data_IF_941182962855
#
_entry.id   IF_941182962855
#
_cell.length_a   1.000
_cell.length_b   1.000
_cell.length_c   1.000
_cell.angle_alpha   90.00
_cell.angle_beta   90.00
_cell.angle_gamma   90.00
#
_symmetry.space_group_name_H-M   'P 1'
#
loop_
_entity.id
_entity.type
_entity.pdbx_description
1 polymer ?
#
# COMPACT_ATOMS: atom_id res chain seq x y z
N UNK A 1 25.32 55.32 -21.65
CA UNK A 1 24.50 55.17 -20.43
C UNK A 1 24.45 53.44 -20.96
N UNK A 2 24.98 52.69 -20.72
CA UNK A 2 24.84 51.30 -20.55
C UNK A 2 24.15 50.47 -21.42
N UNK A 3 25.12 49.19 -22.34
CA UNK A 3 25.44 48.31 -21.47
C UNK A 3 24.50 46.60 -21.88
N UNK A 4 25.21 46.53 -22.92
CA UNK A 4 24.81 45.06 -23.65
C UNK A 4 25.19 43.78 -22.93
N UNK A 5 23.73 43.37 -22.63
CA UNK A 5 23.96 41.56 -22.10
C UNK A 5 22.68 41.21 -22.65
N UNK A 6 22.95 40.40 -23.59
CA UNK A 6 22.67 38.88 -23.43
C UNK A 6 21.54 38.26 -22.57
N UNK A 7 20.59 37.48 -23.39
CA UNK A 7 19.68 36.61 -23.24
C UNK A 7 20.33 34.77 -22.90
N UNK A 8 19.86 34.42 -22.16
CA UNK A 8 20.37 33.03 -21.49
C UNK A 8 19.37 32.15 -22.14
N UNK A 9 19.66 31.42 -23.33
CA UNK A 9 19.08 30.13 -23.61
C UNK A 9 20.21 29.04 -23.05
N UNK A 10 19.62 28.15 -22.03
CA UNK A 10 20.01 27.07 -21.92
C UNK A 10 18.81 26.29 -21.38
N UNK A 11 18.19 24.99 -22.14
CA UNK A 11 18.76 23.98 -22.06
C UNK A 11 17.72 23.21 -20.87
N UNK A 12 16.82 21.90 -22.35
CA UNK A 12 15.89 21.19 -21.94
C UNK A 12 16.79 19.92 -21.14
N UNK A 13 16.29 19.78 -20.01
CA UNK A 13 16.63 18.77 -19.04
C UNK A 13 15.60 18.34 -18.82
N UNK A 14 15.22 17.04 -19.23
CA UNK A 14 14.42 15.91 -18.99
C UNK A 14 14.89 14.71 -17.82
N UNK A 15 14.89 15.13 -17.14
CA UNK A 15 15.33 13.99 -15.87
C UNK A 15 14.08 13.33 -15.82
N UNK A 16 14.51 12.26 -16.47
CA UNK A 16 13.70 10.89 -16.25
C UNK A 16 14.75 10.01 -15.25
N UNK A 17 14.37 10.30 -14.11
CA UNK A 17 15.09 9.28 -13.29
C UNK A 17 14.69 7.78 -13.47
N UNK A 18 14.76 7.29 -14.90
CA UNK A 18 14.47 6.04 -14.11
C UNK A 18 15.69 5.30 -13.47
N UNK A 19 15.16 4.19 -12.19
CA UNK A 19 16.00 3.96 -11.92
C UNK A 19 16.02 2.32 -12.71
N UNK A 20 16.60 1.74 -13.31
CA UNK A 20 17.06 0.98 -14.06
C UNK A 20 17.93 -0.02 -13.23
N UNK A 21 17.82 -0.61 -11.92
CA UNK A 21 17.91 -1.80 -11.64
C UNK A 21 18.80 -2.71 -12.37
N UNK A 22 19.76 -2.91 -12.66
CA UNK A 22 20.48 -3.73 -13.67
C UNK A 22 20.58 -4.98 -12.84
N UNK A 23 19.79 -5.89 -12.86
CA UNK A 23 19.54 -7.48 -12.81
C UNK A 23 20.71 -8.07 -13.09
N UNK A 24 21.67 -8.93 -12.88
CA UNK A 24 22.22 -9.16 -13.65
C UNK A 24 21.83 -10.59 -14.46
N UNK A 25 21.60 -10.83 -15.54
CA UNK A 25 21.18 -12.25 -15.91
C UNK A 25 21.49 -13.41 -15.06
N UNK A 26 20.45 -14.59 -14.37
CA UNK A 26 21.80 -15.52 -14.04
C UNK A 26 21.08 -16.06 -15.39
N UNK A 27 21.98 -16.23 -15.93
CA UNK A 27 22.16 -17.84 -17.02
C UNK A 27 21.77 -18.95 -15.94
N UNK A 28 20.81 -19.79 -16.58
CA UNK A 28 20.62 -20.94 -16.41
C UNK A 28 21.73 -21.68 -16.71
N UNK A 29 22.85 -21.99 -16.28
CA UNK A 29 23.61 -23.06 -17.01
C UNK A 29 23.47 -24.25 -15.73
N UNK A 30 23.20 -25.66 -16.41
CA UNK A 30 23.37 -26.74 -15.70
C UNK A 30 24.76 -27.09 -15.57
N UNK A 31 25.16 -27.47 -14.44
CA UNK A 31 26.53 -28.18 -14.18
C UNK A 31 26.62 -28.38 -12.50
N UNK A 32 25.72 -29.63 -12.60
CA UNK A 32 26.32 -29.99 -10.72
C UNK A 32 27.75 -31.25 -11.08
N UNK A 33 28.41 -30.87 -10.11
CA UNK A 33 29.33 -32.07 -10.14
C UNK A 33 29.31 -32.15 -9.05
N UNK A 34 28.42 -33.71 -8.49
CA UNK A 34 28.74 -34.16 -7.46
C UNK A 34 29.78 -34.11 -6.45
N UNK A 35 29.91 -33.54 -5.81
CA UNK A 35 30.77 -33.25 -4.64
C UNK A 35 30.42 -34.31 -3.33
N UNK A 36 30.28 -35.73 -3.48
CA UNK A 36 29.28 -36.27 -2.37
C UNK A 36 30.69 -36.30 -1.22
N UNK A 37 29.84 -36.31 0.17
CA UNK A 37 30.96 -36.10 1.11
C UNK A 37 31.22 -37.32 1.59
N UNK A 38 32.55 -38.29 1.87
CA UNK A 38 32.62 -39.57 1.69
C UNK A 38 31.80 -40.44 2.50
N UNK A 39 31.20 -41.31 2.50
CA UNK A 39 30.69 -42.08 3.23
C UNK A 39 31.63 -42.80 4.26
N UNK A 40 31.29 -42.20 5.91
CA UNK A 40 31.49 -42.63 7.11
C UNK A 40 30.91 -44.19 7.31
N UNK A 41 32.36 -45.14 7.45
CA UNK A 41 32.02 -46.75 7.70
C UNK A 41 30.65 -46.73 9.19
N UNK A 42 29.73 -47.15 8.51
CA UNK A 42 28.99 -47.63 9.28
C UNK A 42 28.76 -49.40 9.57
N UNK A 43 29.30 -49.04 10.97
CA UNK A 43 29.11 -50.20 11.16
C UNK A 43 30.02 -50.45 12.83
N UNK A 44 29.77 -50.29 14.18
CA UNK A 44 30.85 -50.89 15.25
C UNK A 44 29.60 -51.02 16.03
N UNK A 45 29.23 -51.93 16.94
CA UNK A 45 27.96 -52.16 17.84
C UNK A 45 28.42 -51.48 19.05
N UNK A 46 27.81 -49.88 19.50
CA UNK A 46 27.99 -49.72 20.88
C UNK A 46 27.73 -50.57 21.72
N UNK A 47 27.60 -50.68 22.95
CA UNK A 47 27.01 -51.57 23.95
C UNK A 47 26.31 -50.42 24.32
N UNK A 48 24.89 -50.87 24.96
CA UNK A 48 23.66 -50.44 25.30
C UNK A 48 24.19 -50.62 27.05
N UNK A 49 24.90 -49.27 27.18
CA UNK A 49 25.34 -48.94 28.74
C UNK A 49 23.42 -48.00 29.02
N UNK A 50 23.44 -48.83 29.99
CA UNK A 50 21.70 -47.72 30.75
C UNK A 50 22.44 -46.55 31.21
N UNK A 51 22.04 -45.43 31.53
CA UNK A 51 22.77 -44.40 32.12
C UNK A 51 21.91 -44.57 33.43
N UNK A 52 22.84 -44.51 34.29
CA UNK A 52 21.70 -44.56 35.81
C UNK A 52 20.99 -43.31 35.99
N UNK A 53 19.99 -43.31 36.46
CA UNK A 53 18.73 -42.15 37.05
C UNK A 53 19.82 -41.20 37.40
N UNK A 54 19.43 -39.93 36.62
CA UNK A 54 20.47 -38.96 36.50
C UNK A 54 19.18 -38.62 38.34
N UNK A 55 20.33 -37.83 39.04
CA UNK A 55 19.51 -36.89 40.47
C UNK A 55 18.76 -35.87 39.68
N UNK A 56 17.63 -35.03 40.24
CA UNK A 56 16.76 -34.23 39.96
C UNK A 56 17.24 -33.04 39.45
N UNK A 57 17.46 -32.71 38.61
CA UNK A 57 17.76 -31.73 37.75
C UNK A 57 17.48 -30.02 38.91
N UNK A 58 18.43 -30.22 39.76
CA UNK A 58 18.88 -28.81 40.83
C UNK A 58 18.49 -27.17 39.08
N UNK A 59 17.77 -26.66 39.37
CA UNK A 59 17.13 -25.71 38.44
C UNK A 59 18.50 -25.05 37.98
N UNK A 60 18.80 -25.16 36.98
CA UNK A 60 20.07 -24.40 36.12
C UNK A 60 19.98 -22.93 36.38
N UNK A 61 20.71 -22.61 37.00
CA UNK A 61 20.86 -20.94 37.15
C UNK A 61 22.43 -20.83 35.92
N UNK A 62 22.46 -21.09 34.90
CA UNK A 62 23.45 -20.31 33.95
C UNK A 62 23.05 -18.87 33.69
N UNK A 63 24.31 -17.78 34.16
CA UNK A 63 23.69 -16.98 33.58
C UNK A 63 23.84 -16.53 32.61
N UNK A 64 24.18 -17.25 31.55
CA UNK A 64 24.05 -16.79 30.10
C UNK A 64 22.96 -16.92 29.78
N UNK A 65 21.77 -18.15 30.11
CA UNK A 65 20.29 -18.24 30.13
C UNK A 65 19.77 -17.02 30.46
N UNK A 66 19.77 -16.57 31.77
CA UNK A 66 19.42 -15.19 32.10
C UNK A 66 19.93 -14.01 31.39
N UNK A 67 21.24 -13.97 31.24
CA UNK A 67 21.35 -12.77 29.79
C UNK A 67 20.63 -12.94 28.64
N UNK A 68 20.37 -13.82 28.12
CA UNK A 68 19.94 -14.23 26.72
C UNK A 68 18.16 -13.90 27.11
N UNK A 69 17.45 -14.09 27.84
CA UNK A 69 16.24 -13.95 28.47
C UNK A 69 16.01 -12.70 28.25
N UNK A 70 17.28 -12.03 29.04
CA UNK A 70 17.19 -10.45 29.48
C UNK A 70 17.36 -9.54 28.44
N UNK A 71 17.89 -9.91 27.37
CA UNK A 71 18.11 -9.37 25.98
C UNK A 71 16.57 -9.66 25.15
N UNK A 72 16.40 -10.65 25.37
CA UNK A 72 14.63 -11.13 24.25
C UNK A 72 13.51 -10.22 24.99
N UNK A 73 14.05 -10.03 26.59
CA UNK A 73 12.94 -9.37 27.06
C UNK A 73 12.91 -7.46 26.35
N UNK A 74 14.29 -7.13 26.35
CA UNK A 74 14.88 -5.48 26.11
C UNK A 74 13.84 -5.11 24.69
N UNK A 75 14.40 -6.60 24.20
CA UNK A 75 13.89 -6.58 22.33
C UNK A 75 12.74 -6.22 22.30
N UNK A 76 11.74 -6.88 23.03
CA UNK A 76 10.12 -7.07 23.15
C UNK A 76 9.83 -5.65 23.49
N UNK A 77 10.80 -5.29 24.50
CA UNK A 77 9.91 -3.76 24.75
C UNK A 77 10.26 -2.76 23.67
N UNK A 78 11.50 -2.80 23.15
CA UNK A 78 11.88 -1.78 21.83
C UNK A 78 10.40 -2.21 20.99
N UNK A 79 10.30 -3.02 20.63
CA UNK A 79 9.25 -3.57 19.56
C UNK A 79 7.85 -2.78 19.69
N UNK A 80 7.80 -2.89 20.99
CA UNK A 80 6.59 -2.28 21.04
C UNK A 80 6.23 -0.97 21.18
N UNK A 81 7.29 -0.48 21.77
CA UNK A 81 7.65 0.89 21.50
C UNK A 81 7.75 1.38 20.12
N UNK A 82 8.47 0.72 19.19
CA UNK A 82 8.04 0.97 17.97
C UNK A 82 6.82 1.32 17.30
N UNK A 83 6.17 -0.30 17.28
CA UNK A 83 4.74 -0.35 16.90
C UNK A 83 4.01 1.06 17.40
N UNK A 84 3.89 1.36 18.57
CA UNK A 84 3.35 2.69 18.94
C UNK A 84 3.76 3.73 18.37
N UNK A 85 4.80 4.20 17.78
CA UNK A 85 5.08 5.11 17.52
C UNK A 85 5.11 5.26 15.75
N UNK A 86 4.93 3.76 15.27
CA UNK A 86 5.00 3.74 13.84
C UNK A 86 3.54 3.66 13.71
N UNK A 87 2.39 3.21 14.90
CA UNK A 87 0.60 3.56 14.47
C UNK A 87 0.70 4.90 14.95
N UNK A 88 1.02 5.87 15.88
CA UNK A 88 1.03 7.31 15.94
C UNK A 88 1.34 8.19 15.05
N UNK A 89 2.58 7.64 14.35
CA UNK A 89 3.01 8.45 12.92
C UNK A 89 1.76 7.87 11.89
N UNK A 90 1.35 6.47 11.64
CA UNK A 90 0.74 6.66 10.06
C UNK A 90 -0.60 7.80 10.80
N UNK A 91 -1.05 7.52 11.77
CA UNK A 91 -2.47 8.26 11.86
C UNK A 91 -1.93 9.93 11.98
N UNK A 92 -1.22 10.20 12.03
CA UNK A 92 -0.51 12.21 11.86
C UNK A 92 -0.81 11.67 10.09
N UNK A 93 -0.04 10.99 9.49
CA UNK A 93 0.09 11.21 7.96
C UNK A 93 -1.05 10.73 7.44
N UNK A 94 -2.07 10.45 7.57
CA UNK A 94 -3.28 10.02 7.45
C UNK A 94 -4.46 11.22 7.71
N UNK A 95 -4.23 11.57 8.74
CA UNK A 95 -4.95 12.80 9.05
C UNK A 95 -4.42 13.93 8.46
N UNK A 96 -2.94 14.54 8.01
CA UNK A 96 -2.65 15.20 7.39
C UNK A 96 -2.64 15.52 5.69
N UNK A 97 -2.82 13.97 5.07
CA UNK A 97 -2.85 13.81 3.89
C UNK A 97 -4.58 13.48 3.44
N UNK A 98 -5.49 13.97 4.37
CA UNK A 98 -6.59 14.20 4.59
C UNK A 98 -7.13 15.34 4.51
N UNK A 99 -6.59 16.68 5.25
CA UNK A 99 -6.73 17.52 5.67
C UNK A 99 -5.85 18.39 4.67
N UNK A 100 -5.24 18.07 3.34
CA UNK A 100 -4.42 18.60 2.53
C UNK A 100 -5.36 18.05 1.16
N UNK A 101 -5.57 17.27 0.96
CA UNK A 101 -6.70 16.63 0.32
C UNK A 101 -8.09 17.35 -0.34
N UNK A 102 -8.24 18.09 1.51
CA UNK A 102 -9.45 18.13 1.22
C UNK A 102 -9.54 20.22 1.58
N UNK A 103 -8.03 20.31 1.40
CA UNK A 103 -8.26 21.94 1.27
C UNK A 103 -7.34 22.11 0.08
N UNK A 104 -6.70 20.93 -0.28
CA UNK A 104 -5.68 22.00 -1.85
C UNK A 104 -6.22 21.47 -3.00
N UNK A 105 -6.92 19.96 -2.93
CA UNK A 105 -7.21 19.33 -3.95
C UNK A 105 -8.48 18.81 -3.68
N UNK A 106 -9.38 19.79 -2.88
CA UNK A 106 -11.44 19.19 -3.64
C UNK A 106 -11.16 20.26 -4.30
N UNK A 107 -11.92 19.59 -5.13
CA UNK A 107 -12.80 20.41 -6.96
C UNK A 107 -13.30 21.73 -5.87
N UNK A 108 -12.95 22.89 -6.70
CA UNK A 108 -13.82 24.00 -6.49
C UNK A 108 -15.43 23.47 -6.31
N UNK A 109 -16.08 23.99 -5.38
CA UNK A 109 -17.36 23.70 -4.96
C UNK A 109 -17.93 23.26 -6.03
N UNK A 110 -18.67 22.03 -6.43
CA UNK A 110 -18.99 21.56 -7.73
C UNK A 110 -20.47 22.03 -7.60
N UNK A 111 -21.04 22.78 -8.59
CA UNK A 111 -22.04 23.18 -8.34
C UNK A 111 -23.07 22.47 -8.86
N UNK A 112 -24.19 22.57 -7.67
CA UNK A 112 -25.20 21.00 -7.63
C UNK A 112 -25.71 20.37 -9.05
N UNK A 113 -25.44 19.83 -9.75
CA UNK A 113 -25.98 19.45 -10.47
C UNK A 113 -27.32 19.79 -10.93
N UNK A 114 -27.50 21.12 -12.39
CA UNK A 114 -28.71 21.65 -12.70
C UNK A 114 -29.62 20.75 -12.83
N UNK A 115 -30.84 20.94 -13.11
CA UNK A 115 -32.35 20.19 -12.87
C UNK A 115 -32.13 18.88 -12.48
N UNK A 116 -31.96 18.64 -11.41
CA UNK A 116 -32.21 17.23 -10.50
C UNK A 116 -33.43 16.92 -10.69
N UNK A 117 -34.61 17.96 -10.08
CA UNK A 117 -35.62 17.33 -10.00
C UNK A 117 -36.44 17.15 -11.31
N UNK A 118 -36.57 17.67 -12.54
CA UNK A 118 -36.46 17.34 -13.84
C UNK A 118 -36.42 15.81 -14.52
N UNK A 119 -34.82 15.75 -14.07
CA UNK A 119 -34.51 14.52 -13.82
C UNK A 119 -35.01 13.30 -13.50
N UNK A 120 -35.14 13.47 -11.96
CA UNK A 120 -35.88 12.42 -11.17
C UNK A 120 -37.52 12.25 -11.18
N UNK A 121 -37.93 13.48 -12.02
CA UNK A 121 -39.58 13.22 -12.46
C UNK A 121 -39.54 12.72 -13.62
N UNK A 122 -38.78 12.84 -14.46
CA UNK A 122 -38.49 12.30 -15.88
C UNK A 122 -38.08 10.49 -15.51
N UNK A 123 -37.36 10.03 -14.96
CA UNK A 123 -37.02 8.91 -14.29
C UNK A 123 -38.23 8.33 -13.47
N UNK A 124 -39.01 8.94 -13.14
CA UNK A 124 -39.85 8.67 -12.13
C UNK A 124 -41.37 8.05 -13.03
N UNK A 125 -41.54 8.91 -13.99
CA UNK A 125 -42.79 8.92 -15.27
C UNK A 125 -42.40 7.69 -15.94
N UNK A 126 -41.16 7.30 -16.38
CA UNK A 126 -40.86 6.16 -17.32
C UNK A 126 -40.76 4.64 -16.25
N UNK A 127 -40.62 4.76 -15.63
CA UNK A 127 -40.96 3.99 -14.49
C UNK A 127 -42.05 3.17 -13.93
N UNK A 128 -43.01 4.41 -14.06
CA UNK A 128 -44.82 3.90 -13.66
C UNK A 128 -45.22 3.86 -15.48
N UNK A 129 -44.82 4.20 -16.03
CA UNK A 129 -45.57 4.18 -17.85
C UNK A 129 -44.26 3.48 -18.73
N UNK A 130 -43.70 2.24 -17.71
CA UNK A 130 -43.00 1.44 -18.66
C UNK A 130 -43.53 0.61 -19.97
N UNK A 131 -45.24 0.64 -20.38
CA UNK A 131 -45.28 0.26 -20.97
C UNK A 131 -45.82 1.32 -22.00
N UNK A 132 -45.96 2.04 -21.73
CA UNK A 132 -46.38 3.63 -22.63
C UNK A 132 -45.39 4.47 -22.48
N UNK A 133 -44.40 4.72 -22.77
CA UNK A 133 -43.72 5.54 -22.46
C UNK A 133 -43.72 6.79 -23.18
N UNK A 134 -44.69 7.29 -24.30
CA UNK A 134 -45.16 8.21 -24.49
C UNK A 134 -45.87 9.18 -23.95
N UNK A 135 -46.67 8.48 -22.66
CA UNK A 135 -46.70 9.13 -21.52
C UNK A 135 -45.75 10.28 -21.31
N UNK A 136 -44.47 10.10 -20.78
CA UNK A 136 -43.98 10.94 -20.05
C UNK A 136 -43.31 12.02 -20.85
N UNK A 137 -43.98 12.38 -22.27
CA UNK A 137 -43.30 13.37 -23.42
C UNK A 137 -43.28 14.62 -22.86
N UNK A 138 -44.42 14.99 -21.72
CA UNK A 138 -44.23 16.70 -21.16
C UNK A 138 -42.88 16.26 -19.80
N UNK A 139 -43.03 15.03 -19.19
CA UNK A 139 -41.78 15.73 -17.78
C UNK A 139 -40.61 15.40 -18.80
N UNK A 140 -40.58 14.57 -19.88
CA UNK A 140 -38.94 14.67 -20.06
C UNK A 140 -38.87 15.77 -21.41
N UNK A 141 -39.39 16.40 -21.96
CA UNK A 141 -39.63 17.95 -22.76
C UNK A 141 -39.17 18.77 -21.19
N UNK A 142 -39.64 18.63 -20.04
CA UNK A 142 -39.58 20.05 -19.07
C UNK A 142 -38.12 19.27 -18.76
N UNK A 143 -37.35 18.08 -18.61
CA UNK A 143 -36.17 17.75 -18.56
C UNK A 143 -34.91 18.58 -19.14
N UNK A 144 -35.37 18.22 -20.67
CA UNK A 144 -34.88 18.75 -22.18
C UNK A 144 -34.80 20.18 -21.77
N UNK A 145 -35.71 20.85 -21.59
CA UNK A 145 -35.85 22.34 -21.78
C UNK A 145 -34.71 23.15 -20.49
N UNK A 146 -34.88 22.35 -19.55
CA UNK A 146 -34.19 23.22 -18.10
C UNK A 146 -32.80 22.48 -18.49
N UNK A 147 -32.29 21.61 -19.12
CA UNK A 147 -31.13 20.80 -19.26
C UNK A 147 -30.64 22.09 -20.36
N UNK A 148 -31.24 22.56 -21.26
CA UNK A 148 -30.73 23.28 -22.76
C UNK A 148 -30.50 25.16 -21.68
N UNK A 149 -31.42 24.89 -20.67
CA UNK A 149 -31.09 26.38 -20.16
C UNK A 149 -30.02 26.15 -19.15
N UNK A 150 -29.47 25.21 -18.34
CA UNK A 150 -28.40 24.63 -17.80
C UNK A 150 -27.56 24.82 -18.29
N UNK A 151 -27.64 24.71 -19.71
CA UNK A 151 -25.99 24.82 -20.59
C UNK A 151 -25.85 26.31 -21.44
N UNK A 152 -26.66 27.13 -20.75
CA UNK A 152 -26.38 28.16 -21.23
C UNK A 152 -25.96 29.71 -20.36
N UNK A 153 -25.61 28.88 -18.91
CA UNK A 153 -25.31 29.28 -17.95
C UNK A 153 -24.24 28.78 -17.59
#
# INVERSE_FOLDING_TARGET
QDGKVKKPKKSKSKSQGKEHVHRPPIDSKTSTPAGGWPPLPSQLPLPLVQPPAAPPSAAVTNPEIHAIQSILKESEQVIERMKKIEANMTEEVKQRAKELHDKEFKLPYQKPLPCVAEKDACLQCYKEHMKDPLKCARVARNFADCARQARQQ
#
